data_IF_390713225519
#
_entry.id   IF_390713225519
#
_cell.length_a   1.000
_cell.length_b   1.000
_cell.length_c   1.000
_cell.angle_alpha   90.00
_cell.angle_beta   90.00
_cell.angle_gamma   90.00
#
_symmetry.space_group_name_H-M   'P 1'
#
loop_
_entity.id
_entity.type
_entity.pdbx_description
1 polymer ?
#
# COMPACT_ATOMS: atom_id res chain seq x y z
N UNK A 1 -42.31 -48.61 24.76
CA UNK A 1 -40.99 -47.41 24.39
C UNK A 1 -40.97 -46.85 24.91
N UNK A 2 -40.05 -47.13 26.24
CA UNK A 2 -39.98 -46.80 27.44
C UNK A 2 -38.44 -46.87 28.34
N UNK A 3 -38.23 -45.35 28.38
CA UNK A 3 -36.80 -44.61 29.16
C UNK A 3 -35.32 -45.37 28.56
N UNK A 4 -35.13 -46.39 28.50
CA UNK A 4 -33.85 -47.06 28.17
C UNK A 4 -33.23 -46.05 26.62
N UNK A 5 -33.69 -45.82 25.95
CA UNK A 5 -33.65 -45.20 24.38
C UNK A 5 -33.12 -43.63 25.28
N UNK A 6 -33.94 -42.70 25.96
CA UNK A 6 -33.73 -41.60 25.93
C UNK A 6 -32.35 -41.61 27.06
N UNK A 7 -31.96 -42.84 27.86
CA UNK A 7 -31.14 -42.20 28.50
C UNK A 7 -29.09 -42.54 27.45
N UNK A 8 -30.10 -43.48 26.70
CA UNK A 8 -28.59 -43.30 25.56
C UNK A 8 -28.33 -42.05 25.04
N UNK A 9 -29.69 -41.61 24.67
CA UNK A 9 -29.42 -40.16 23.54
C UNK A 9 -29.03 -38.98 24.48
N UNK A 10 -29.28 -38.84 25.80
CA UNK A 10 -28.61 -38.03 26.66
C UNK A 10 -27.46 -38.17 27.13
N UNK A 11 -27.24 -39.50 27.26
CA UNK A 11 -25.60 -39.67 27.31
C UNK A 11 -24.83 -39.60 26.27
N UNK A 12 -25.15 -39.83 24.87
CA UNK A 12 -24.49 -39.71 23.67
C UNK A 12 -24.44 -38.12 23.80
N UNK A 13 -25.34 -37.25 24.14
CA UNK A 13 -25.31 -35.97 24.13
C UNK A 13 -23.81 -35.20 24.48
N UNK A 14 -24.10 -35.83 26.37
CA UNK A 14 -23.10 -35.72 27.31
C UNK A 14 -21.90 -35.59 26.63
N UNK A 15 -21.42 -36.71 26.26
CA UNK A 15 -19.87 -37.41 25.56
C UNK A 15 -19.39 -36.46 24.55
N UNK A 16 -20.90 -35.31 23.42
CA UNK A 16 -20.89 -34.87 22.83
C UNK A 16 -20.25 -33.85 23.39
N UNK A 17 -21.21 -33.10 24.24
CA UNK A 17 -20.40 -31.85 24.74
C UNK A 17 -19.22 -31.73 25.27
N UNK A 18 -18.77 -33.38 26.32
CA UNK A 18 -17.49 -33.51 26.78
C UNK A 18 -16.49 -32.99 26.21
N UNK A 19 -16.45 -34.20 24.71
CA UNK A 19 -15.54 -33.83 23.57
C UNK A 19 -15.40 -32.95 23.10
N UNK A 20 -16.43 -31.73 22.59
CA UNK A 20 -16.45 -30.75 21.90
C UNK A 20 -15.42 -29.79 23.37
N UNK A 21 -16.13 -29.93 24.50
CA UNK A 21 -15.51 -29.34 25.19
C UNK A 21 -14.00 -29.15 25.47
N UNK A 22 -13.59 -30.70 25.90
CA UNK A 22 -12.09 -30.79 26.13
C UNK A 22 -11.13 -30.58 24.72
N UNK A 23 -12.21 -30.70 23.35
CA UNK A 23 -11.60 -30.56 22.17
C UNK A 23 -11.17 -28.33 21.92
N UNK A 24 -12.34 -27.80 22.65
CA UNK A 24 -12.16 -26.49 22.47
C UNK A 24 -11.48 -25.67 23.59
N UNK A 25 -11.04 -26.70 24.55
CA UNK A 25 -10.34 -26.82 25.97
C UNK A 25 -8.89 -26.57 25.49
N UNK A 26 -8.35 -27.72 24.68
CA UNK A 26 -7.10 -28.00 23.72
C UNK A 26 -6.52 -27.01 23.10
N UNK A 27 -7.93 -26.61 22.01
CA UNK A 27 -7.82 -25.30 21.23
C UNK A 27 -7.42 -24.44 21.46
N UNK A 28 -8.07 -24.18 22.86
CA UNK A 28 -7.58 -23.30 23.49
C UNK A 28 -6.21 -23.18 24.18
N UNK A 29 -5.61 -23.94 24.22
CA UNK A 29 -4.25 -23.79 25.16
C UNK A 29 -3.46 -23.96 23.80
N UNK A 30 -3.63 -24.83 22.39
CA UNK A 30 -2.88 -24.58 21.51
C UNK A 30 -2.76 -23.36 20.81
N UNK A 31 -3.77 -22.58 20.70
CA UNK A 31 -3.99 -21.24 20.07
C UNK A 31 -3.46 -19.52 21.08
N UNK A 32 -3.04 -20.74 22.10
CA UNK A 32 -2.30 -19.54 23.55
C UNK A 32 -1.18 -19.02 23.15
N UNK A 33 -1.20 -17.31 23.26
CA UNK A 33 0.08 -16.59 22.58
C UNK A 33 1.25 -17.33 23.53
N UNK A 34 2.60 -17.99 22.91
CA UNK A 34 3.40 -18.34 23.72
C UNK A 34 4.62 -17.02 23.70
N UNK A 35 5.12 -16.81 24.47
CA UNK A 35 6.29 -15.10 24.40
C UNK A 35 7.52 -16.46 24.77
N UNK A 36 8.15 -15.10 23.60
CA UNK A 36 10.28 -15.85 23.33
C UNK A 36 9.97 -15.17 25.34
N UNK A 37 11.61 -16.00 25.29
CA UNK A 37 12.18 -16.09 27.03
C UNK A 37 13.05 -14.47 26.29
N UNK A 38 12.69 -14.01 27.52
CA UNK A 38 14.00 -12.12 27.57
C UNK A 38 13.42 -11.04 26.73
N UNK A 39 12.75 -11.24 25.92
CA UNK A 39 11.79 -10.22 25.36
C UNK A 39 10.46 -9.77 26.06
N UNK A 40 10.27 -8.50 25.80
CA UNK A 40 9.55 -7.74 26.80
C UNK A 40 7.83 -7.80 26.04
N UNK A 41 6.83 -7.91 26.44
CA UNK A 41 5.71 -7.94 25.51
C UNK A 41 4.85 -7.24 26.75
N UNK A 42 3.58 -7.02 26.09
CA UNK A 42 2.34 -6.82 27.08
C UNK A 42 1.69 -7.95 27.17
N UNK A 43 0.62 -7.48 28.80
CA UNK A 43 0.13 -8.49 29.69
C UNK A 43 -0.82 -9.25 28.38
N UNK A 44 -0.72 -10.87 28.41
CA UNK A 44 -1.60 -11.40 27.41
C UNK A 44 -2.38 -11.68 28.27
N UNK A 45 -4.13 -11.11 27.87
CA UNK A 45 -5.04 -11.17 28.74
C UNK A 45 -6.18 -12.06 27.94
N UNK A 46 -5.68 -12.52 26.57
CA UNK A 46 -6.68 -12.90 26.08
C UNK A 46 -5.97 -14.26 24.69
N UNK A 47 -6.75 -14.74 24.07
CA UNK A 47 -5.75 -15.69 23.06
C UNK A 47 -5.98 -15.20 21.78
N UNK A 48 -6.94 -13.92 21.72
CA UNK A 48 -6.79 -12.61 20.71
C UNK A 48 -5.39 -11.72 20.69
N UNK A 49 -4.65 -11.83 21.90
CA UNK A 49 -3.51 -11.31 22.00
C UNK A 49 -3.21 -9.21 22.39
N UNK A 50 -2.80 -8.64 21.63
CA UNK A 50 -2.91 -7.60 21.19
C UNK A 50 -3.91 -6.48 20.37
N UNK A 51 -4.40 -7.66 19.74
CA UNK A 51 -5.33 -7.17 18.86
C UNK A 51 -6.62 -6.14 19.46
N UNK A 52 -7.46 -6.66 20.73
CA UNK A 52 -7.98 -5.52 21.32
C UNK A 52 -7.41 -4.31 21.29
N UNK A 53 -6.49 -4.09 21.81
CA UNK A 53 -5.61 -2.78 22.06
C UNK A 53 -5.24 -2.18 21.24
N UNK A 54 -5.00 -2.73 19.63
CA UNK A 54 -4.80 -2.07 18.77
C UNK A 54 -5.88 -2.03 17.93
N UNK A 55 -6.86 -2.73 18.39
CA UNK A 55 -8.73 -2.02 17.34
C UNK A 55 -9.03 -0.57 18.37
N UNK A 56 -8.58 -0.76 19.69
CA UNK A 56 -9.43 0.17 20.38
C UNK A 56 -8.67 1.76 19.48
N UNK A 57 -6.80 1.34 19.84
CA UNK A 57 -6.15 2.65 18.88
C UNK A 57 -6.56 3.09 17.39
N UNK A 58 -7.26 2.16 16.58
CA UNK A 58 -7.78 2.14 15.48
C UNK A 58 -8.89 3.09 15.40
N UNK A 59 -9.44 2.75 16.21
CA UNK A 59 -11.14 3.33 16.30
C UNK A 59 -10.93 4.72 17.26
N UNK A 60 -9.82 4.89 17.79
CA UNK A 60 -9.68 6.34 18.13
C UNK A 60 -9.07 7.13 17.01
N UNK A 61 -8.47 6.88 15.90
CA UNK A 61 -8.64 8.12 14.90
C UNK A 61 -6.89 7.73 14.64
N UNK A 62 -6.00 6.53 15.17
CA UNK A 62 -4.95 6.95 15.40
C UNK A 62 -4.26 5.65 14.44
N UNK A 63 -3.26 5.69 13.89
CA UNK A 63 -2.85 4.55 12.74
C UNK A 63 -2.03 3.37 13.76
N UNK A 64 -1.59 2.26 12.92
CA UNK A 64 -0.84 1.10 13.55
C UNK A 64 0.40 1.79 13.78
N UNK A 65 0.94 2.43 12.63
CA UNK A 65 2.40 2.82 13.35
C UNK A 65 2.38 3.57 14.70
N UNK A 66 1.75 4.94 15.06
CA UNK A 66 1.62 5.08 16.54
C UNK A 66 1.30 4.09 17.28
N UNK A 67 0.45 3.45 16.76
CA UNK A 67 0.68 1.84 17.96
C UNK A 67 1.87 1.21 18.26
N UNK A 68 2.93 1.09 17.14
CA UNK A 68 4.23 0.52 17.20
C UNK A 68 5.18 1.23 18.15
N UNK A 69 4.65 2.87 17.74
CA UNK A 69 5.52 3.93 18.67
C UNK A 69 5.46 3.81 20.21
N UNK A 70 3.90 3.22 20.21
CA UNK A 70 3.48 2.91 21.86
C UNK A 70 3.78 2.33 22.57
N UNK A 71 4.16 1.42 22.23
CA UNK A 71 4.75 -0.16 22.65
C UNK A 71 6.18 0.15 22.63
N UNK A 72 6.99 1.15 21.51
CA UNK A 72 8.26 1.24 21.75
C UNK A 72 8.64 2.36 22.83
N UNK A 73 7.87 3.07 23.32
CA UNK A 73 7.86 3.62 24.33
C UNK A 73 7.44 3.44 25.96
N UNK A 74 6.16 2.23 25.69
CA UNK A 74 6.65 1.56 26.87
C UNK A 74 7.87 0.74 27.49
N UNK A 75 8.32 -0.25 26.42
CA UNK A 75 8.76 -1.34 26.42
C UNK A 75 10.43 -1.48 26.00
N UNK A 76 10.52 -0.86 25.35
CA UNK A 76 12.11 -0.36 24.81
C UNK A 76 11.73 -0.78 23.45
N UNK A 77 12.89 -0.39 22.73
CA UNK A 77 13.44 -0.83 21.32
C UNK A 77 13.41 -1.80 20.75
N UNK A 78 12.72 -3.06 21.51
CA UNK A 78 12.77 -4.40 20.59
C UNK A 78 11.94 -5.34 22.08
N UNK A 79 10.65 -5.57 21.10
CA UNK A 79 9.18 -5.73 21.78
C UNK A 79 8.55 -7.27 20.80
N UNK A 80 7.91 -7.97 21.70
CA UNK A 80 7.31 -8.69 20.86
C UNK A 80 5.70 -8.47 20.91
N UNK A 81 5.07 -8.34 19.76
CA UNK A 81 3.80 -8.15 19.81
C UNK A 81 2.78 -9.21 19.11
N UNK A 82 1.48 -9.42 19.72
CA UNK A 82 0.94 -10.66 19.88
C UNK A 82 -1.04 -10.15 18.62
N UNK A 83 -0.91 -10.93 17.65
CA UNK A 83 -1.91 -10.55 16.78
C UNK A 83 -2.85 -12.02 16.64
N UNK A 84 -3.91 -12.58 17.56
CA UNK A 84 -4.02 -13.91 18.27
C UNK A 84 -2.93 -14.63 18.80
N UNK A 85 -2.84 -15.90 17.53
CA UNK A 85 -1.30 -16.82 18.43
C UNK A 85 -0.28 -16.75 17.01
N UNK A 86 -0.21 -15.95 16.23
CA UNK A 86 0.87 -15.03 15.68
C UNK A 86 1.69 -13.75 16.51
N UNK A 87 3.04 -14.54 16.69
CA UNK A 87 3.70 -13.58 17.46
C UNK A 87 4.72 -12.86 16.60
N UNK A 88 4.83 -11.17 16.59
CA UNK A 88 5.79 -10.76 15.81
C UNK A 88 6.81 -9.79 16.58
N UNK A 89 8.06 -10.19 16.60
CA UNK A 89 9.35 -9.02 17.13
C UNK A 89 9.29 -7.98 16.78
N UNK A 90 8.69 -7.10 17.41
CA UNK A 90 8.98 -5.53 16.49
C UNK A 90 10.38 -5.13 17.30
N UNK A 91 11.37 -4.63 15.89
CA UNK A 91 12.22 -4.47 16.08
C UNK A 91 12.54 -2.54 15.66
N UNK A 92 12.36 -1.51 16.55
CA UNK A 92 12.89 -0.35 16.42
C UNK A 92 14.01 0.25 16.79
N UNK A 93 15.20 -0.52 17.38
CA UNK A 93 16.30 -0.15 16.75
C UNK A 93 16.93 -0.05 15.98
N UNK A 94 17.60 1.26 15.40
CA UNK A 94 18.48 1.52 14.61
C UNK A 94 19.25 0.60 13.81
N UNK A 95 20.38 0.22 14.83
CA UNK A 95 21.46 -0.88 14.73
C UNK A 95 20.81 -2.00 13.94
N UNK A 96 19.97 -2.63 14.87
CA UNK A 96 19.46 -3.58 14.52
C UNK A 96 18.86 -3.83 13.39
N UNK A 97 17.98 -2.94 12.89
CA UNK A 97 17.10 -2.41 11.78
C UNK A 97 18.40 -2.49 10.84
N UNK A 98 19.03 -1.91 10.93
CA UNK A 98 20.08 -1.24 9.68
C UNK A 98 20.89 -3.38 9.36
N UNK A 99 21.22 -4.03 10.55
CA UNK A 99 21.74 -4.97 10.30
C UNK A 99 21.19 -5.98 9.24
N UNK A 100 20.02 -5.98 10.15
CA UNK A 100 19.09 -6.85 9.43
C UNK A 100 18.28 -6.68 7.86
N UNK A 101 18.30 -5.58 7.70
CA UNK A 101 17.78 -5.29 6.48
C UNK A 101 18.44 -5.16 5.29
N UNK A 102 20.14 -4.63 6.02
CA UNK A 102 21.36 -4.15 4.85
C UNK A 102 22.70 -4.38 4.90
N UNK A 103 22.91 -5.31 6.56
CA UNK A 103 24.30 -5.46 5.83
C UNK A 103 23.99 -7.32 6.00
N UNK A 104 22.98 -7.81 6.48
CA UNK A 104 23.05 -9.69 6.89
C UNK A 104 21.56 -9.98 5.92
N UNK A 105 22.31 -11.09 5.27
CA UNK A 105 21.10 -11.48 4.41
C UNK A 105 20.22 -12.94 5.05
N UNK A 106 19.99 -12.54 6.08
CA UNK A 106 19.35 -13.68 6.81
C UNK A 106 18.08 -13.76 7.20
N UNK A 107 17.31 -12.50 6.27
CA UNK A 107 16.16 -12.52 6.36
C UNK A 107 15.37 -12.22 5.36
N UNK A 108 14.10 -12.70 4.75
CA UNK A 108 13.02 -12.76 3.85
C UNK A 108 11.43 -12.38 3.76
N UNK A 109 11.26 -11.99 3.19
CA UNK A 109 9.62 -11.60 3.41
C UNK A 109 9.03 -12.98 3.69
N UNK A 110 7.85 -12.95 4.65
CA UNK A 110 7.10 -14.26 5.25
C UNK A 110 6.21 -14.30 4.06
N UNK A 111 5.49 -15.77 3.83
CA UNK A 111 4.61 -15.80 2.91
C UNK A 111 3.50 -15.26 3.59
N UNK A 112 2.86 -14.95 4.41
CA UNK A 112 1.97 -13.90 5.13
C UNK A 112 1.87 -12.92 4.75
N UNK A 113 3.48 -12.30 3.70
CA UNK A 113 2.90 -10.76 3.13
C UNK A 113 2.64 -10.67 1.88
N UNK A 114 2.81 -11.86 0.97
CA UNK A 114 2.01 -12.23 -0.49
C UNK A 114 0.51 -12.97 -0.19
N UNK A 115 0.56 -13.13 0.85
CA UNK A 115 -1.08 -13.65 0.83
C UNK A 115 -2.04 -12.41 1.28
N UNK A 116 -1.39 -11.26 1.59
CA UNK A 116 -1.79 -10.01 1.82
C UNK A 116 -2.63 -9.73 0.12
N UNK A 117 -1.43 -9.74 -0.42
CA UNK A 117 -2.17 -9.72 -2.31
C UNK A 117 -2.69 -10.58 -3.15
N UNK A 118 -2.93 -11.91 -2.49
CA UNK A 118 -3.21 -12.91 -3.30
C UNK A 118 -4.35 -12.95 -3.99
N UNK A 119 -5.12 -12.15 -3.19
CA UNK A 119 -6.96 -11.80 -3.77
C UNK A 119 -7.25 -10.98 -5.09
N UNK A 120 -6.42 -10.50 -5.11
CA UNK A 120 -6.07 -8.80 -6.25
C UNK A 120 -5.36 -8.75 -7.15
N UNK A 121 -3.67 -9.39 -6.46
CA UNK A 121 -3.11 -9.16 -7.89
C UNK A 121 -2.18 -10.48 -7.57
N UNK A 122 -2.48 -11.81 -7.42
CA UNK A 122 -1.46 -12.91 -7.32
C UNK A 122 -0.32 -13.51 -7.39
N UNK A 123 -0.43 -12.83 -8.82
CA UNK A 123 1.02 -13.16 -10.37
C UNK A 123 2.14 -12.01 -10.10
N UNK A 124 1.15 -10.65 -9.59
CA UNK A 124 2.04 -9.75 -9.58
C UNK A 124 3.50 -9.36 -8.73
N UNK A 125 4.82 -8.63 -9.03
CA UNK A 125 5.85 -8.13 -7.88
C UNK A 125 5.35 -8.59 -7.06
N UNK A 126 4.41 -7.88 -6.00
CA UNK A 126 3.96 -8.02 -5.01
C UNK A 126 3.43 -9.10 -4.13
N UNK A 127 2.84 -9.85 -5.24
CA UNK A 127 1.80 -10.77 -4.60
C UNK A 127 3.13 -12.66 -4.94
N UNK A 128 3.63 -11.91 -5.49
CA UNK A 128 4.78 -13.47 -5.46
C UNK A 128 5.94 -13.47 -4.98
N UNK A 129 6.54 -14.68 -4.18
CA UNK A 129 7.22 -15.09 -3.55
C UNK A 129 8.91 -15.20 -3.55
N UNK A 130 9.93 -15.05 -2.98
CA UNK A 130 11.46 -14.46 -3.23
C UNK A 130 12.11 -15.17 -4.47
N UNK A 131 11.61 -15.85 -5.33
CA UNK A 131 11.98 -17.50 -5.78
C UNK A 131 12.39 -16.85 -7.36
N UNK A 132 12.21 -17.79 -7.99
CA UNK A 132 13.03 -17.55 -9.09
C UNK A 132 11.69 -16.73 -10.16
N UNK A 133 10.26 -17.08 -10.19
CA UNK A 133 9.79 -16.37 -11.05
C UNK A 133 9.21 -14.75 -10.35
N UNK A 134 9.81 -14.34 -8.83
CA UNK A 134 9.70 -13.11 -8.99
C UNK A 134 11.18 -12.26 -9.26
N UNK A 135 12.24 -13.25 -9.54
CA UNK A 135 13.69 -12.46 -10.03
C UNK A 135 13.07 -12.54 -11.22
N UNK A 136 12.27 -13.33 -12.35
CA UNK A 136 11.79 -13.17 -13.60
C UNK A 136 11.75 -11.73 -13.64
N UNK A 137 10.09 -11.34 -12.89
CA UNK A 137 9.70 -10.55 -13.01
C UNK A 137 9.77 -9.21 -12.48
N UNK A 138 11.14 -9.18 -12.25
CA UNK A 138 11.71 -8.20 -11.34
C UNK A 138 13.12 -7.67 -12.34
N UNK A 139 13.25 -8.52 -13.56
CA UNK A 139 14.49 -8.81 -14.48
C UNK A 139 13.29 -7.76 -15.81
N UNK A 140 12.21 -8.26 -15.79
CA UNK A 140 11.49 -7.77 -17.02
C UNK A 140 10.63 -6.54 -16.66
N UNK A 141 10.46 -5.94 -15.39
CA UNK A 141 10.19 -4.66 -15.27
C UNK A 141 10.58 -3.72 -14.67
N UNK A 142 12.42 -4.02 -14.44
CA UNK A 142 13.66 -3.36 -14.01
C UNK A 142 13.75 -2.17 -15.11
N UNK A 143 13.16 -1.97 -15.99
CA UNK A 143 13.70 -1.25 -17.61
C UNK A 143 12.78 0.12 -17.13
N UNK A 144 11.03 -0.73 -16.86
CA UNK A 144 10.19 0.26 -16.36
C UNK A 144 10.72 1.60 -15.12
N UNK A 145 11.58 1.03 -14.94
CA UNK A 145 12.80 2.29 -13.14
C UNK A 145 13.25 3.00 -13.70
N UNK A 146 14.02 2.75 -14.80
CA UNK A 146 15.73 3.52 -15.66
C UNK A 146 15.16 4.85 -15.93
N UNK A 147 16.15 5.38 -15.42
CA UNK A 147 15.94 7.41 -15.95
C UNK A 147 15.81 7.43 -17.04
N UNK A 148 16.23 6.79 -17.87
CA UNK A 148 15.97 6.96 -19.53
C UNK A 148 14.13 6.82 -19.44
N UNK A 149 13.52 5.67 -19.16
CA UNK A 149 11.92 5.78 -19.08
C UNK A 149 11.40 7.03 -18.35
N UNK A 150 11.97 6.84 -16.90
CA UNK A 150 11.20 8.04 -16.32
C UNK A 150 11.28 9.29 -17.03
N UNK A 151 11.98 10.20 -17.41
CA UNK A 151 12.43 11.23 -17.88
C UNK A 151 11.60 11.50 -19.25
N UNK A 152 10.93 10.37 -19.71
CA UNK A 152 10.52 10.18 -21.12
C UNK A 152 8.84 10.63 -21.07
N UNK A 153 8.90 10.14 -19.81
CA UNK A 153 7.41 9.87 -18.44
C UNK A 153 7.01 11.46 -17.76
N UNK A 154 8.05 12.22 -17.95
CA UNK A 154 7.66 13.21 -17.05
C UNK A 154 6.96 14.83 -17.74
N UNK A 155 6.71 14.83 -18.93
CA UNK A 155 5.94 15.09 -19.51
C UNK A 155 4.43 15.29 -19.16
N UNK A 156 3.48 13.60 -18.81
CA UNK A 156 2.73 13.43 -18.35
C UNK A 156 2.39 13.66 -16.89
N UNK A 157 3.61 13.48 -16.17
CA UNK A 157 3.48 13.87 -14.99
C UNK A 157 2.94 15.32 -15.01
N UNK A 158 3.79 16.16 -15.49
CA UNK A 158 3.72 17.96 -15.56
C UNK A 158 1.95 17.72 -15.79
N UNK A 159 1.69 17.16 -17.34
CA UNK A 159 0.53 17.32 -17.34
C UNK A 159 -0.59 17.59 -16.64
N UNK A 160 -0.71 16.13 -15.88
CA UNK A 160 -1.48 15.38 -14.82
C UNK A 160 -1.46 17.11 -13.39
N UNK A 161 0.01 17.41 -13.21
CA UNK A 161 -0.05 18.23 -12.01
C UNK A 161 -0.31 19.66 -12.16
N UNK A 162 -0.74 19.88 -13.67
CA UNK A 162 -0.94 21.91 -14.21
C UNK A 162 -3.14 20.76 -14.70
N UNK A 163 -3.41 19.82 -14.79
CA UNK A 163 -4.73 19.69 -14.35
C UNK A 163 -5.17 20.45 -12.95
N UNK A 164 -4.43 19.11 -12.00
CA UNK A 164 -4.78 19.44 -10.49
C UNK A 164 -4.57 21.25 -9.87
N UNK A 165 -3.30 21.71 -10.60
CA UNK A 165 -3.41 23.35 -10.57
C UNK A 165 -4.80 24.01 -10.85
N UNK A 166 -5.00 23.42 -12.20
CA UNK A 166 -6.40 23.93 -12.71
C UNK A 166 -7.98 23.42 -11.73
N UNK A 167 -7.89 22.27 -11.12
CA UNK A 167 -8.90 22.41 -10.37
C UNK A 167 -8.82 23.25 -9.06
N UNK A 168 -7.42 22.97 -8.28
CA UNK A 168 -7.59 24.07 -7.17
C UNK A 168 -7.67 25.56 -7.50
N UNK A 169 -7.23 26.23 -8.34
CA UNK A 169 -7.95 27.14 -9.01
C UNK A 169 -9.13 27.15 -9.01
N UNK A 170 -10.38 26.33 -9.50
CA UNK A 170 -11.76 26.89 -9.55
C UNK A 170 -11.85 26.54 -7.92
N UNK A 171 -11.43 25.35 -7.11
CA UNK A 171 -11.80 24.80 -5.95
C UNK A 171 -11.38 26.81 -5.42
N UNK A 172 -10.67 27.08 -5.89
CA UNK A 172 -10.25 28.72 -4.47
C UNK A 172 -11.17 29.51 -5.05
N UNK A 173 -11.60 29.63 -6.17
CA UNK A 173 -13.19 30.49 -6.73
C UNK A 173 -14.21 30.15 -5.86
N UNK A 174 -14.22 29.13 -5.97
CA UNK A 174 -15.82 28.93 -5.56
C UNK A 174 -15.62 28.85 -3.48
N UNK A 175 -14.95 28.52 -2.60
CA UNK A 175 -14.27 28.50 -1.14
C UNK A 175 -14.07 29.23 -0.62
N UNK A 176 -13.83 30.54 -1.77
CA UNK A 176 -12.60 31.80 -1.12
C UNK A 176 -11.84 31.60 -0.04
N UNK A 177 -12.35 32.20 1.22
CA UNK A 177 -11.54 32.55 2.29
C UNK A 177 -11.40 30.87 2.99
N UNK A 178 -12.30 29.70 2.84
CA UNK A 178 -12.45 28.67 3.81
C UNK A 178 -11.50 27.68 2.76
N UNK A 179 -11.01 26.59 3.88
CA UNK A 179 -10.43 25.20 3.92
C UNK A 179 -11.35 24.19 2.65
N UNK A 180 -10.59 23.73 2.15
CA UNK A 180 -11.50 22.43 1.21
C UNK A 180 -10.84 21.40 1.59
N UNK A 181 -11.21 19.87 1.24
CA UNK A 181 -10.65 18.71 1.56
C UNK A 181 -9.58 18.59 -0.10
N UNK A 182 -8.05 18.39 0.30
CA UNK A 182 -7.22 18.06 -0.93
C UNK A 182 -6.78 16.32 -0.86
N UNK A 183 -7.15 15.95 -0.14
CA UNK A 183 -6.67 14.70 -0.21
C UNK A 183 -6.89 13.68 -1.53
N UNK A 184 -8.28 13.62 -1.42
CA UNK A 184 -9.00 12.80 -2.89
C UNK A 184 -8.26 13.32 -4.25
N UNK A 185 -8.34 14.86 -4.15
CA UNK A 185 -7.50 15.17 -5.53
C UNK A 185 -6.20 15.00 -5.53
N UNK A 186 -5.16 14.77 -4.55
CA UNK A 186 -3.47 14.00 -4.79
C UNK A 186 -3.94 12.77 -4.72
N UNK A 187 -4.71 12.06 -4.00
CA UNK A 187 -4.98 10.62 -4.47
C UNK A 187 -5.30 10.54 -6.32
N UNK A 188 -6.14 11.11 -6.37
CA UNK A 188 -6.35 10.63 -7.98
C UNK A 188 -5.21 11.48 -9.14
N UNK A 189 -4.93 12.07 -8.69
CA UNK A 189 -3.76 12.35 -9.54
C UNK A 189 -2.64 11.77 -9.38
N UNK A 190 -2.57 11.05 -8.55
CA UNK A 190 -1.25 10.20 -8.10
C UNK A 190 -1.53 9.16 -8.87
N UNK A 191 -2.83 8.55 -9.10
CA UNK A 191 -3.20 7.28 -9.31
C UNK A 191 -3.36 7.27 -11.23
N UNK A 192 -3.92 8.75 -11.38
CA UNK A 192 -4.11 9.03 -12.91
C UNK A 192 -2.67 9.00 -13.67
N UNK A 193 -1.43 9.38 -13.07
CA UNK A 193 -0.06 9.54 -13.29
C UNK A 193 0.51 8.22 -13.52
N UNK A 194 0.65 7.38 -12.24
CA UNK A 194 1.07 5.96 -12.92
C UNK A 194 -0.34 5.17 -13.78
N UNK A 195 -1.52 5.67 -13.98
CA UNK A 195 -2.31 4.81 -15.30
C UNK A 195 -1.92 4.90 -16.53
N UNK A 196 -1.82 6.41 -16.30
CA UNK A 196 -0.83 7.19 -17.99
C UNK A 196 0.37 6.38 -18.41
N UNK A 197 1.28 6.27 -16.95
CA UNK A 197 2.48 5.82 -17.28
C UNK A 197 2.31 4.23 -17.46
N UNK A 198 1.64 3.69 -16.79
CA UNK A 198 1.34 2.02 -16.90
C UNK A 198 0.78 2.03 -18.09
N UNK A 199 -0.72 2.10 -18.64
CA UNK A 199 -1.43 1.78 -19.62
C UNK A 199 -1.69 2.63 -20.64
N UNK A 200 -0.88 3.96 -20.48
CA UNK A 200 -1.07 5.02 -21.62
C UNK A 200 -2.53 5.95 -21.45
N UNK A 201 -3.48 5.69 -20.45
CA UNK A 201 -5.08 6.09 -20.17
C UNK A 201 -4.72 6.84 -18.88
N UNK A 202 -5.54 7.66 -18.17
CA UNK A 202 -6.19 8.02 -17.01
C UNK A 202 -7.23 6.90 -16.87
N UNK A 203 -7.26 7.11 -15.11
CA UNK A 203 -8.45 6.57 -14.90
C UNK A 203 -9.94 6.70 -14.90
N UNK A 204 -9.88 7.95 -14.33
CA UNK A 204 -11.29 9.03 -14.15
C UNK A 204 -10.41 10.37 -14.33
N UNK A 205 -11.70 11.38 -14.97
CA UNK A 205 -11.68 12.75 -15.04
C UNK A 205 -11.18 13.27 -13.73
N UNK A 206 -9.76 14.03 -13.90
CA UNK A 206 -9.91 15.19 -13.02
C UNK A 206 -10.48 15.79 -12.19
N UNK A 207 -11.31 17.40 -13.35
CA UNK A 207 -12.19 17.75 -13.15
C UNK A 207 -13.18 17.37 -12.93
N UNK A 208 -13.56 17.58 -11.57
CA UNK A 208 -14.32 16.58 -10.81
C UNK A 208 -15.88 17.97 -10.24
N UNK A 209 -15.45 19.09 -10.52
CA UNK A 209 -16.43 20.21 -9.61
C UNK A 209 -17.80 20.68 -11.11
N UNK A 210 -18.79 20.26 -10.51
CA UNK A 210 -19.89 21.07 -11.04
C UNK A 210 -19.89 22.34 -11.77
N UNK A 211 -19.93 22.57 -13.07
CA UNK A 211 -20.30 23.58 -13.89
C UNK A 211 -21.38 24.52 -13.03
N UNK A 212 -21.54 24.29 -11.98
CA UNK A 212 -22.85 25.15 -11.97
C UNK A 212 -22.65 24.76 -9.71
N UNK A 213 -21.72 24.95 -9.13
CA UNK A 213 -21.21 24.78 -7.88
C UNK A 213 -21.48 25.81 -7.30
N UNK A 214 -22.86 25.73 -6.72
CA UNK A 214 -22.95 26.54 -5.35
C UNK A 214 -22.56 26.06 -4.49
N UNK A 215 -22.18 26.46 -3.23
CA UNK A 215 -21.53 26.17 -1.73
C UNK A 215 -22.51 25.93 -1.27
N UNK A 216 -22.56 24.60 -0.99
CA UNK A 216 -23.88 24.01 0.13
C UNK A 216 -22.93 23.30 1.60
N UNK A 217 -23.43 24.15 2.55
CA UNK A 217 -22.83 23.70 3.59
C UNK A 217 -21.50 23.49 3.95
N UNK A 218 -21.15 24.52 4.85
CA UNK A 218 -20.23 24.36 5.63
C UNK A 218 -20.07 23.30 6.83
N UNK A 219 -19.16 22.11 6.55
CA UNK A 219 -18.91 22.27 8.23
C UNK A 219 -18.77 22.31 9.31
N UNK A 220 -18.94 21.67 10.76
CA UNK A 220 -19.01 22.28 12.04
C UNK A 220 -17.09 22.99 12.21
N UNK A 221 -16.25 22.18 11.54
CA UNK A 221 -14.92 22.07 10.93
C UNK A 221 -14.44 23.71 10.65
N UNK A 222 -15.36 24.25 9.84
CA UNK A 222 -15.49 25.44 8.57
C UNK A 222 -14.71 24.99 7.32
N UNK A 223 -14.67 23.84 7.23
CA UNK A 223 -14.54 23.19 6.07
C UNK A 223 -15.77 22.83 4.86
N UNK A 224 -15.52 23.57 3.63
CA UNK A 224 -16.75 23.20 2.77
C UNK A 224 -16.40 22.20 2.00
N UNK A 225 -17.46 21.29 2.11
CA UNK A 225 -17.50 20.40 0.76
C UNK A 225 -18.07 20.52 -0.32
N UNK A 226 -17.21 20.61 -1.23
CA UNK A 226 -17.50 20.97 -2.89
C UNK A 226 -18.21 19.96 -3.28
N UNK A 227 -19.70 20.04 -4.03
CA UNK A 227 -20.62 19.28 -4.84
C UNK A 227 -20.04 18.50 -6.05
N UNK A 228 -19.28 17.31 -6.14
CA UNK A 228 -18.93 16.64 -7.44
C UNK A 228 -19.82 15.93 -7.98
N UNK A 229 -19.64 16.37 -9.32
CA UNK A 229 -20.71 15.71 -10.48
C UNK A 229 -20.08 14.73 -11.03
N UNK A 230 -18.78 14.49 -10.89
CA UNK A 230 -18.41 13.11 -11.79
C UNK A 230 -18.11 12.08 -10.75
N UNK A 231 -18.77 11.22 -10.50
CA UNK A 231 -18.23 9.87 -10.09
C UNK A 231 -16.91 9.62 -10.62
N UNK A 232 -16.21 9.23 -9.05
CA UNK A 232 -14.97 8.46 -9.74
C UNK A 232 -14.71 6.74 -9.24
N UNK A 233 -15.82 5.94 -10.54
CA UNK A 233 -16.40 4.79 -9.95
C UNK A 233 -14.58 3.73 -9.56
N UNK A 234 -13.35 4.23 -10.45
CA UNK A 234 -12.24 3.34 -10.36
C UNK A 234 -11.27 3.92 -9.49
N UNK A 235 -11.48 5.33 -8.86
CA UNK A 235 -10.59 5.67 -7.89
C UNK A 235 -11.29 4.90 -6.91
N UNK A 236 -12.91 5.32 -6.37
CA UNK A 236 -12.99 4.64 -5.01
C UNK A 236 -13.01 3.14 -5.34
N UNK A 237 -13.06 2.56 -6.50
CA UNK A 237 -13.15 1.12 -5.92
C UNK A 237 -11.70 0.51 -5.93
N UNK A 238 -10.67 1.40 -6.23
CA UNK A 238 -9.14 0.47 -5.98
C UNK A 238 -9.32 0.94 -4.70
N UNK A 239 -9.73 2.06 -4.37
CA UNK A 239 -10.00 2.49 -2.71
C UNK A 239 -10.23 1.98 -2.04
N UNK A 240 -11.76 0.73 -2.43
CA UNK A 240 -12.50 0.19 -1.64
C UNK A 240 -12.10 -1.75 -1.77
N UNK A 241 -11.04 -1.21 -2.75
CA UNK A 241 -10.30 -2.92 -2.85
C UNK A 241 -9.50 -2.99 -1.59
N UNK A 242 -8.30 -2.25 -1.76
CA UNK A 242 -7.04 -1.87 -0.56
C UNK A 242 -7.55 -1.83 0.47
N UNK A 243 -8.45 -0.91 0.89
CA UNK A 243 -9.63 -0.80 2.38
C UNK A 243 -9.99 -2.26 3.03
N UNK A 244 -10.23 -3.06 1.89
CA UNK A 244 -11.14 -4.49 2.35
C UNK A 244 -9.85 -5.24 2.49
N UNK A 245 -8.99 -5.16 1.65
CA UNK A 245 -7.38 -5.98 2.18
C UNK A 245 -6.31 -5.69 3.30
N UNK A 246 -6.72 -4.50 3.38
CA UNK A 246 -6.44 -3.82 5.06
C UNK A 246 -7.28 -4.25 5.61
N UNK A 247 -8.11 -4.50 6.09
CA UNK A 247 -8.98 -4.50 7.12
C UNK A 247 -8.89 -6.68 7.21
N UNK A 248 -8.58 -7.52 6.59
CA UNK A 248 -8.75 -8.55 6.20
C UNK A 248 -7.44 -8.86 6.65
N UNK A 249 -6.30 -8.30 6.17
CA UNK A 249 -4.87 -7.89 6.99
C UNK A 249 -4.45 -8.64 8.88
N UNK A 250 -5.68 -7.70 9.59
CA UNK A 250 -5.73 -7.61 10.82
C UNK A 250 -6.51 -8.57 11.08
N UNK A 251 -6.68 -9.69 10.74
CA UNK A 251 -7.67 -10.71 11.08
C UNK A 251 -7.01 -12.13 11.69
N UNK A 252 -7.15 -12.71 12.48
CA UNK A 252 -6.38 -13.75 13.30
C UNK A 252 -6.09 -14.67 12.17
N UNK A 253 -7.48 -15.28 11.53
CA UNK A 253 -7.20 -16.55 10.60
C UNK A 253 -7.03 -15.78 8.71
N UNK A 254 -6.36 -14.92 8.23
CA UNK A 254 -6.32 -14.53 7.07
C UNK A 254 -6.69 -15.49 5.70
N UNK A 255 -5.80 -16.98 6.06
CA UNK A 255 -6.39 -17.99 5.28
C UNK A 255 -7.77 -18.47 4.57
N UNK A 256 -8.53 -18.43 5.95
CA UNK A 256 -10.01 -18.38 5.84
C UNK A 256 -11.01 -17.44 5.84
N UNK A 257 -10.91 -16.70 6.77
CA UNK A 257 -11.62 -15.01 6.49
C UNK A 257 -11.84 -14.52 5.39
N UNK A 258 -9.88 -14.35 4.54
CA UNK A 258 -9.97 -13.66 3.40
C UNK A 258 -10.79 -14.42 2.38
N UNK A 259 -10.93 -15.22 2.02
CA UNK A 259 -12.05 -15.80 0.88
C UNK A 259 -13.33 -15.90 1.30
N UNK A 260 -13.82 -16.38 2.21
CA UNK A 260 -15.04 -15.95 2.65
C UNK A 260 -15.31 -14.44 2.88
N UNK A 261 -14.69 -13.55 3.18
CA UNK A 261 -15.12 -11.91 3.58
C UNK A 261 -15.37 -11.40 2.21
N UNK A 262 -14.52 -11.71 1.76
CA UNK A 262 -14.41 -10.81 -0.40
C UNK A 262 -15.16 -11.51 -0.61
N UNK A 263 -15.40 -13.04 -0.49
CA UNK A 263 -16.84 -13.64 -1.73
C UNK A 263 -17.94 -12.85 -1.08
N UNK A 264 -18.10 -12.58 -0.19
CA UNK A 264 -19.70 -12.52 0.55
C UNK A 264 -19.97 -11.01 0.21
N UNK A 265 -18.61 -9.80 -0.24
CA UNK A 265 -18.48 -8.37 -0.41
C UNK A 265 -18.98 -8.44 -2.07
N UNK A 266 -19.91 -7.93 -1.89
CA UNK A 266 -20.80 -7.62 -3.54
C UNK A 266 -20.21 -6.39 -4.02
N UNK A 267 -20.02 -5.28 -3.19
CA UNK A 267 -18.62 -4.28 -3.79
C UNK A 267 -17.37 -4.91 -4.47
N UNK A 268 -16.80 -5.96 -3.62
CA UNK A 268 -15.44 -6.44 -3.86
C UNK A 268 -15.54 -6.79 -5.39
N UNK A 269 -16.44 -7.99 -6.07
CA UNK A 269 -16.47 -8.26 -7.19
C UNK A 269 -16.41 -7.50 -8.23
N UNK A 270 -17.93 -6.44 -7.68
CA UNK A 270 -18.21 -5.57 -8.92
C UNK A 270 -16.50 -4.33 -8.80
N UNK A 271 -15.95 -3.64 -7.80
CA UNK A 271 -14.54 -3.32 -8.14
C UNK A 271 -13.79 -3.78 -8.87
N UNK A 272 -13.58 -4.84 -8.55
CA UNK A 272 -12.26 -6.12 -9.07
C UNK A 272 -12.61 -6.26 -10.65
N UNK A 273 -13.52 -6.55 -11.03
CA UNK A 273 -14.53 -6.39 -12.43
C UNK A 273 -14.26 -5.09 -13.03
N UNK A 274 -14.65 -4.10 -12.80
CA UNK A 274 -13.90 -2.67 -13.42
C UNK A 274 -12.78 -2.64 -13.68
N UNK A 275 -12.11 -3.00 -12.76
CA UNK A 275 -10.26 -3.16 -12.46
C UNK A 275 -9.87 -4.00 -13.64
N UNK A 276 -9.73 -5.03 -13.83
CA UNK A 276 -10.02 -6.30 -14.89
C UNK A 276 -10.31 -5.64 -15.92
N UNK A 277 -11.50 -5.35 -16.91
CA UNK A 277 -12.36 -4.70 -17.39
C UNK A 277 -11.23 -3.69 -18.06
N UNK A 278 -11.27 -2.91 -17.58
CA UNK A 278 -10.32 -1.43 -17.61
C UNK A 278 -9.23 -2.23 -18.38
N UNK A 279 -8.17 -2.81 -17.42
CA UNK A 279 -7.03 -3.38 -18.05
C UNK A 279 -6.91 -3.99 -19.49
N UNK A 280 -7.86 -5.17 -19.33
CA UNK A 280 -8.04 -6.16 -20.50
C UNK A 280 -8.28 -5.20 -21.83
N UNK A 281 -9.27 -4.61 -21.53
CA UNK A 281 -9.66 -3.63 -22.99
C UNK A 281 -8.25 -2.94 -22.72
N UNK A 282 -7.55 -2.32 -22.28
CA UNK A 282 -5.92 -1.71 -22.31
C UNK A 282 -5.28 -2.50 -23.30
N UNK A 283 -4.52 -3.62 -22.68
CA UNK A 283 -3.89 -4.64 -23.15
C UNK A 283 -4.67 -4.89 -24.42
N UNK A 284 -5.80 -5.10 -24.75
CA UNK A 284 -6.91 -5.23 -25.98
C UNK A 284 -6.26 -4.31 -27.49
N UNK A 285 -6.55 -3.29 -26.80
CA UNK A 285 -6.09 -1.94 -27.45
C UNK A 285 -4.32 -1.72 -28.10
N UNK A 286 -3.69 -1.92 -26.93
CA UNK A 286 -2.29 -1.94 -27.12
C UNK A 286 -1.77 -3.12 -28.42
N UNK A 287 -2.52 -4.20 -27.99
CA UNK A 287 -1.92 -5.55 -28.65
C UNK A 287 -2.66 -5.31 -30.68
N UNK A 288 -3.48 -4.61 -30.50
CA UNK A 288 -4.20 -4.01 -32.04
C UNK A 288 -3.44 -2.87 -32.33
N UNK A 289 -2.72 -2.07 -31.96
CA UNK A 289 -1.64 -0.77 -31.95
C UNK A 289 -0.65 -1.81 -32.84
N UNK A 290 0.02 -2.81 -32.17
CA UNK A 290 1.33 -3.51 -32.22
C UNK A 290 1.18 -4.67 -33.84
N UNK A 291 0.01 -4.71 -34.12
CA UNK A 291 -0.35 -5.72 -34.96
C UNK A 291 -0.85 -4.52 -36.44
N UNK A 292 -1.15 -3.69 -36.41
CA UNK A 292 -1.50 -2.09 -37.28
C UNK A 292 -0.27 -1.23 -37.51
N UNK A 293 0.63 -1.16 -36.59
CA UNK A 293 1.92 -0.45 -36.53
C UNK A 293 3.32 -1.02 -37.32
N UNK A 294 3.26 -2.14 -36.81
CA UNK A 294 4.42 -3.21 -37.31
C UNK A 294 5.49 -2.85 -35.33
N UNK A 295 6.23 -3.30 -35.72
CA UNK A 295 6.80 -3.59 -34.18
C UNK A 295 6.95 -2.10 -33.16
N UNK A 296 6.09 -2.08 -32.66
CA UNK A 296 6.07 -0.78 -31.42
C UNK A 296 7.58 -0.25 -31.35
N UNK A 297 7.44 1.12 -31.60
CA UNK A 297 8.93 2.02 -31.74
C UNK A 297 9.98 1.53 -30.85
N UNK A 298 11.07 1.84 -31.13
CA UNK A 298 11.93 1.07 -30.39
C UNK A 298 12.03 1.87 -28.57
N UNK A 299 11.04 3.24 -28.75
CA UNK A 299 11.10 3.50 -27.58
C UNK A 299 9.29 3.22 -26.92
N UNK A 300 9.23 2.47 -26.21
CA UNK A 300 8.08 2.01 -25.78
C UNK A 300 7.11 3.49 -24.92
N UNK A 301 5.81 3.65 -25.29
CA UNK A 301 5.24 5.28 -24.67
C UNK A 301 4.45 4.61 -23.71
N UNK A 302 4.22 3.49 -22.86
CA UNK A 302 4.06 3.19 -21.65
C UNK A 302 4.72 1.54 -20.76
N UNK A 303 4.03 1.28 -19.27
CA UNK A 303 4.58 0.65 -19.12
C UNK A 303 3.98 -1.16 -20.28
N UNK A 304 2.94 -0.67 -20.46
CA UNK A 304 2.47 -1.53 -21.00
C UNK A 304 2.69 -2.17 -22.38
N UNK A 305 3.13 -1.37 -22.96
CA UNK A 305 3.79 -1.25 -24.23
C UNK A 305 5.57 -2.06 -24.56
N UNK A 306 5.83 -1.37 -23.47
CA UNK A 306 6.80 -2.24 -22.85
C UNK A 306 6.91 -3.78 -22.72
N UNK A 307 5.75 -3.96 -21.54
CA UNK A 307 5.33 -5.36 -21.57
C UNK A 307 5.20 -6.72 -22.90
N UNK A 308 4.63 -5.66 -23.82
CA UNK A 308 4.41 -6.55 -24.56
C UNK A 308 5.42 -6.60 -25.99
N UNK A 309 6.62 -6.59 -25.89
CA UNK A 309 7.79 -6.11 -26.26
C UNK A 309 8.13 -7.97 -26.50
N UNK A 310 8.39 -8.27 -27.33
CA UNK A 310 8.79 -10.24 -27.24
C UNK A 310 10.25 -10.05 -26.34
N UNK A 311 11.11 -10.92 -25.92
CA UNK A 311 11.99 -10.85 -25.14
C UNK A 311 12.95 -11.24 -26.18
N UNK A 312 14.09 -10.23 -26.05
CA UNK A 312 15.23 -10.12 -27.42
C UNK A 312 15.83 -10.88 -26.83
N UNK A 313 16.07 -11.92 -25.94
CA UNK A 313 16.74 -13.43 -26.24
C UNK A 313 16.78 -14.38 -27.15
N UNK A 314 14.88 -14.85 -27.14
CA UNK A 314 14.46 -16.11 -27.73
C UNK A 314 12.85 -15.39 -28.42
N UNK A 315 12.65 -13.77 -28.10
CA UNK A 315 11.52 -13.64 -29.20
C UNK A 315 9.90 -14.17 -28.67
N UNK A 316 10.00 -14.69 -27.25
CA UNK A 316 9.07 -15.65 -26.54
C UNK A 316 8.02 -13.91 -25.68
N UNK A 317 7.02 -14.26 -25.56
CA UNK A 317 6.06 -13.66 -24.67
C UNK A 317 6.71 -13.35 -23.35
N UNK A 318 7.22 -12.40 -22.68
CA UNK A 318 7.60 -12.00 -21.54
C UNK A 318 6.62 -12.80 -20.40
N UNK A 319 5.24 -12.33 -20.14
CA UNK A 319 4.47 -12.69 -19.26
C UNK A 319 2.77 -13.49 -20.35
N UNK A 320 2.74 -14.00 -19.52
CA UNK A 320 1.09 -14.49 -19.52
C UNK A 320 -0.24 -13.42 -19.56
N UNK A 321 -1.27 -13.49 -20.03
CA UNK A 321 -2.28 -12.74 -19.93
C UNK A 321 -2.80 -12.21 -18.75
N UNK A 322 -2.54 -12.95 -17.68
CA UNK A 322 -2.79 -12.69 -16.24
C UNK A 322 -1.80 -12.46 -15.66
N UNK A 323 -0.17 -12.65 -15.77
CA UNK A 323 0.82 -11.94 -15.17
C UNK A 323 0.98 -10.43 -15.72
N UNK A 324 0.52 -10.28 -17.00
CA UNK A 324 0.61 -8.90 -17.38
C UNK A 324 -0.63 -7.78 -16.60
N UNK A 325 -1.67 -8.50 -16.75
CA UNK A 325 -2.72 -7.87 -16.18
C UNK A 325 -2.82 -7.45 -14.44
N UNK A 326 -1.92 -8.83 -13.62
CA UNK A 326 -1.35 -8.47 -12.35
C UNK A 326 -0.64 -7.82 -12.39
N UNK A 327 0.28 -7.39 -13.03
CA UNK A 327 1.56 -6.66 -13.00
C UNK A 327 1.13 -5.27 -13.12
N UNK A 328 -0.14 -5.16 -14.31
CA UNK A 328 -0.33 -3.63 -13.97
C UNK A 328 -1.32 -2.82 -13.42
N UNK A 329 -2.47 -4.12 -12.88
CA UNK A 329 -3.00 -3.63 -11.67
C UNK A 329 -2.09 -2.89 -10.17
N UNK A 330 -0.67 -4.11 -10.53
CA UNK A 330 0.09 -3.38 -9.33
C UNK A 330 0.73 -2.22 -9.31
N UNK A 331 0.81 -2.03 -10.15
CA UNK A 331 0.75 -0.10 -10.59
C UNK A 331 0.29 0.87 -10.35
N UNK A 332 -1.43 0.79 -10.73
CA UNK A 332 -2.36 1.66 -10.29
C UNK A 332 -2.61 2.02 -9.05
N UNK A 333 -2.21 0.33 -8.44
CA UNK A 333 -2.71 0.28 -6.98
C UNK A 333 -1.17 1.08 -5.96
N UNK A 334 -0.55 1.10 -6.47
CA UNK A 334 0.77 1.74 -5.83
C UNK A 334 0.80 3.53 -6.00
N UNK A 335 -0.33 3.96 -6.73
CA UNK A 335 -0.53 5.45 -6.88
C UNK A 335 -0.94 5.96 -5.19
N UNK A 336 -1.62 4.90 -4.74
CA UNK A 336 -2.57 5.31 -3.62
C UNK A 336 -1.64 5.70 -2.36
N UNK A 337 -0.26 5.21 -2.50
CA UNK A 337 1.02 5.57 -1.37
C UNK A 337 1.24 7.39 -1.57
N UNK A 338 1.89 7.26 -3.10
CA UNK A 338 2.19 8.65 -3.16
C UNK A 338 1.16 9.93 -3.35
N UNK A 339 0.27 9.31 -3.38
CA UNK A 339 -1.26 10.70 -3.54
C UNK A 339 -0.94 11.23 -1.67
N UNK A 340 -1.01 10.06 -0.91
CA UNK A 340 -0.57 10.08 0.96
C UNK A 340 0.52 10.72 1.06
N UNK A 341 1.64 10.78 0.38
CA UNK A 341 3.11 11.39 0.78
C UNK A 341 2.13 12.82 0.51
N UNK A 342 1.68 12.99 -0.31
CA UNK A 342 1.59 14.48 -1.32
C UNK A 342 0.78 14.96 -0.21
N UNK A 343 -0.60 14.35 0.10
CA UNK A 343 -1.41 15.03 1.16
C UNK A 343 -0.83 15.67 2.21
N UNK A 344 0.06 14.44 2.75
CA UNK A 344 0.90 14.49 4.49
C UNK A 344 1.99 16.22 3.78
N UNK A 345 2.69 15.91 2.54
CA UNK A 345 3.58 17.79 2.29
C UNK A 345 2.30 18.65 2.63
N UNK A 346 1.46 18.58 2.23
CA UNK A 346 0.52 20.19 1.75
C UNK A 346 -0.30 19.88 3.33
N UNK A 347 -0.15 19.03 4.07
CA UNK A 347 -0.62 19.24 5.32
C UNK A 347 0.24 20.01 6.51
N UNK A 348 1.75 19.46 6.05
CA UNK A 348 3.03 20.13 6.66
C UNK A 348 3.44 21.43 6.35
N UNK A 349 3.48 21.50 5.38
CA UNK A 349 3.63 22.75 4.71
C UNK A 349 3.29 24.08 5.52
N UNK A 350 1.73 24.51 5.78
CA UNK A 350 1.53 25.70 6.59
C UNK A 350 2.18 25.58 8.22
N UNK A 351 2.89 24.68 8.42
CA UNK A 351 3.57 24.56 9.96
C UNK A 351 4.62 25.34 9.77
N UNK A 352 5.29 25.17 8.83
CA UNK A 352 6.43 25.98 8.36
C UNK A 352 6.73 27.18 8.03
N UNK A 353 6.00 28.33 7.95
CA UNK A 353 6.16 29.25 6.32
C UNK A 353 7.61 29.53 5.92
N UNK A 354 8.44 29.63 6.81
CA UNK A 354 9.41 30.20 6.33
C UNK A 354 10.16 28.84 5.44
N UNK A 355 10.05 27.60 5.65
CA UNK A 355 10.48 26.73 4.69
C UNK A 355 9.51 26.69 3.52
N UNK A 356 8.57 26.83 3.99
CA UNK A 356 7.60 27.15 2.39
C UNK A 356 8.08 28.25 1.67
N UNK A 357 8.20 29.23 1.96
CA UNK A 357 8.47 30.17 1.49
C UNK A 357 9.97 30.21 0.30
N UNK A 358 10.99 29.30 1.15
CA UNK A 358 12.26 28.94 0.68
C UNK A 358 12.12 28.36 -0.82
N UNK A 359 11.22 27.40 -0.04
CA UNK A 359 10.87 26.07 -1.35
C UNK A 359 9.69 26.89 -2.82
N UNK A 360 9.18 28.01 -2.25
CA UNK A 360 8.42 28.44 -3.14
C UNK A 360 9.21 29.37 -4.22
N UNK A 361 10.20 30.48 -3.06
CA UNK A 361 11.63 31.14 -3.87
C UNK A 361 12.18 30.15 -4.94
N UNK A 362 12.62 28.84 -4.55
CA UNK A 362 13.58 27.56 -4.98
C UNK A 362 12.69 27.75 -5.89
N UNK A 363 11.51 26.84 -6.22
CA UNK A 363 11.03 26.44 -7.57
C UNK A 363 10.36 27.86 -8.04
N UNK A 364 10.24 28.99 -8.04
CA UNK A 364 10.10 30.43 -8.80
C UNK A 364 11.41 30.17 -9.49
N UNK A 365 12.53 30.07 -8.94
CA UNK A 365 13.80 30.24 -10.00
C UNK A 365 13.75 29.60 -11.18
N UNK A 366 13.71 28.02 -10.67
CA UNK A 366 13.79 26.98 -11.99
C UNK A 366 12.68 27.39 -12.91
N UNK A 367 11.73 27.72 -12.42
CA UNK A 367 10.56 27.66 -13.83
C UNK A 367 10.39 29.16 -14.25
N UNK A 368 10.59 30.20 -13.96
CA UNK A 368 10.90 31.75 -14.48
C UNK A 368 12.16 31.77 -15.12
N UNK A 369 13.21 30.65 -14.63
CA UNK A 369 14.03 30.81 -15.56
C UNK A 369 14.36 30.07 -17.19
N UNK A 370 13.06 29.20 -17.03
CA UNK A 370 13.11 28.64 -18.55
C UNK A 370 11.49 28.18 -19.02
N UNK A 371 10.85 29.82 -18.85
CA UNK A 371 9.64 30.20 -19.12
C UNK A 371 9.05 29.30 -20.60
N UNK A 372 9.93 29.14 -21.57
CA UNK A 372 9.70 29.21 -23.17
C UNK A 372 10.30 27.48 -23.05
N UNK A 373 11.02 26.38 -22.53
CA UNK A 373 11.67 25.63 -22.40
C UNK A 373 10.89 24.70 -21.05
N UNK A 374 10.27 23.91 -21.54
CA UNK A 374 9.59 22.83 -20.31
C UNK A 374 10.64 21.71 -20.21
N UNK A 375 11.31 21.40 -20.96
CA UNK A 375 12.08 20.40 -20.86
C UNK A 375 13.46 20.79 -20.05
N UNK A 376 14.08 22.11 -20.26
CA UNK A 376 14.63 22.37 -19.35
C UNK A 376 14.53 22.92 -17.52
N UNK A 377 12.99 22.83 -17.71
CA UNK A 377 12.81 23.09 -16.74
C UNK A 377 13.04 21.30 -15.70
N UNK A 378 12.30 20.61 -16.64
CA UNK A 378 12.00 18.93 -16.04
C UNK A 378 13.54 18.77 -15.81
N UNK A 379 15.06 19.45 -16.39
CA UNK A 379 16.03 18.49 -16.26
C UNK A 379 16.73 19.05 -15.03
N UNK A 380 16.28 20.39 -14.80
CA UNK A 380 16.59 21.30 -13.70
C UNK A 380 16.01 20.47 -12.22
N UNK A 381 14.82 20.02 -12.62
CA UNK A 381 14.23 19.17 -11.34
C UNK A 381 14.85 18.02 -10.82
N UNK A 382 15.87 17.72 -11.87
CA UNK A 382 15.84 15.72 -11.81
C UNK A 382 17.35 16.46 -10.85
N UNK A 383 17.82 18.12 -10.84
CA UNK A 383 19.05 17.46 -10.62
C UNK A 383 19.17 18.23 -9.14
N UNK A 384 19.43 17.37 -8.25
CA UNK A 384 19.80 18.12 -6.33
C UNK A 384 20.38 19.08 -6.30
N UNK A 385 21.45 19.26 -6.95
CA UNK A 385 22.53 20.34 -6.35
C UNK A 385 21.25 21.95 -6.75
N UNK A 386 20.11 21.67 -7.81
CA UNK A 386 19.43 22.85 -8.62
C UNK A 386 18.51 23.00 -7.45
N UNK A 387 17.87 21.59 -6.82
CA UNK A 387 16.49 21.55 -6.27
C UNK A 387 16.81 20.99 -4.07
N UNK A 388 18.02 21.84 -3.28
CA UNK A 388 18.71 21.31 -2.40
C UNK A 388 16.90 21.33 -1.08
N UNK A 389 16.44 22.23 -1.09
CA UNK A 389 15.06 22.77 -0.24
C UNK A 389 14.37 21.75 -0.80
N UNK A 390 13.62 21.52 -2.03
CA UNK A 390 12.72 20.02 -2.26
C UNK A 390 13.10 18.66 -1.90
N UNK A 391 14.11 18.30 -2.09
CA UNK A 391 15.14 17.49 -1.86
C UNK A 391 14.64 17.04 -0.35
N UNK A 392 14.82 17.93 0.43
CA UNK A 392 15.15 17.94 1.67
C UNK A 392 13.79 17.93 3.00
N UNK A 393 12.66 18.83 1.86
CA UNK A 393 11.46 18.80 2.38
C UNK A 393 10.67 17.44 1.85
N UNK A 394 10.99 17.00 0.85
CA UNK A 394 10.45 15.56 0.29
C UNK A 394 10.92 14.51 1.79
N UNK A 395 12.45 14.74 2.19
CA UNK A 395 12.77 13.68 2.49
C UNK A 395 12.32 13.51 4.38
N UNK A 396 12.12 14.98 4.77
CA UNK A 396 11.40 15.14 5.77
C UNK A 396 10.36 15.12 5.56
N UNK A 397 9.47 15.06 4.51
CA UNK A 397 7.57 14.67 4.81
C UNK A 397 7.61 13.21 4.95
N UNK A 398 8.54 12.41 4.15
CA UNK A 398 8.74 11.11 3.90
C UNK A 398 8.95 10.27 5.24
N UNK A 399 9.72 11.01 5.99
CA UNK A 399 10.23 10.36 7.40
C UNK A 399 8.85 10.86 8.71
N UNK A 400 8.41 11.64 8.48
CA UNK A 400 7.36 12.89 9.30
C UNK A 400 5.56 11.30 8.91
N UNK A 401 5.51 11.56 7.58
CA UNK A 401 4.41 10.84 7.08
C UNK A 401 4.26 9.64 7.75
N UNK A 402 5.50 8.95 7.64
CA UNK A 402 5.53 7.48 7.64
C UNK A 402 4.48 6.69 6.79
N UNK A 403 4.08 6.95 5.65
CA UNK A 403 3.00 5.87 4.76
C UNK A 403 3.44 4.76 4.70
N UNK A 404 4.47 4.31 4.96
CA UNK A 404 4.64 2.72 4.99
C UNK A 404 5.89 2.50 6.50
N UNK A 405 5.46 2.18 7.60
CA UNK A 405 6.08 2.79 8.61
C UNK A 405 6.71 1.47 9.37
N UNK A 406 6.54 0.38 8.68
CA UNK A 406 7.14 -1.12 9.25
C UNK A 406 6.88 -1.99 8.23
N UNK A 407 8.23 -2.40 7.99
CA UNK A 407 8.01 -3.82 6.97
C UNK A 407 8.06 -5.53 7.44
N UNK A 408 7.28 -6.43 7.16
CA UNK A 408 7.69 -7.58 7.86
C UNK A 408 8.65 -8.44 7.04
N UNK A 409 9.49 -8.92 8.01
CA UNK A 409 10.72 -10.48 8.20
C UNK A 409 10.32 -11.67 8.24
N UNK A 410 10.87 -12.50 7.94
CA UNK A 410 11.37 -13.73 8.43
C UNK A 410 12.51 -14.04 8.61
N UNK A 411 12.84 -14.53 9.28
CA UNK A 411 14.48 -15.20 9.60
C UNK A 411 14.73 -16.55 8.81
N UNK A 412 15.62 -16.67 7.95
CA UNK A 412 15.81 -17.32 7.10
C UNK A 412 17.13 -18.89 7.85
N UNK A 413 17.64 -18.26 8.62
CA UNK A 413 18.72 -19.05 9.78
C UNK A 413 18.43 -18.71 11.24
N UNK A 414 18.44 -18.88 12.54
CA UNK A 414 18.82 -19.12 13.81
C UNK A 414 19.34 -17.38 13.96
N UNK A 415 19.09 -16.27 14.57
CA UNK A 415 20.00 -15.27 14.93
C UNK A 415 19.78 -14.72 16.11
N UNK A 416 20.61 -13.49 16.27
CA UNK A 416 20.70 -13.13 17.85
C UNK A 416 20.11 -11.65 17.29
N UNK A 417 19.46 -10.61 18.41
CA UNK A 417 18.63 -9.83 18.29
C UNK A 417 18.85 -9.45 20.05
N UNK A 418 19.47 -8.23 19.77
CA UNK A 418 19.38 -7.65 20.80
C UNK A 418 19.89 -8.23 22.17
N UNK A 419 21.11 -9.03 21.59
CA UNK A 419 22.13 -10.27 22.53
C UNK A 419 21.08 -11.22 22.89
N UNK A 420 19.94 -11.28 22.33
CA UNK A 420 19.01 -12.77 22.65
C UNK A 420 18.58 -13.55 21.60
N UNK A 421 18.93 -14.92 21.98
CA UNK A 421 18.43 -15.88 20.42
C UNK A 421 17.07 -15.77 20.08
N UNK A 422 16.93 -15.91 18.53
CA UNK A 422 15.63 -16.07 18.10
C UNK A 422 15.99 -16.90 17.18
N UNK A 423 14.72 -17.98 17.18
CA UNK A 423 15.02 -19.41 16.05
C UNK A 423 14.42 -18.81 14.90
N UNK A 424 14.57 -19.58 13.52
CA UNK A 424 14.21 -19.58 12.44
C UNK A 424 13.01 -21.24 12.57
N UNK A 425 12.01 -20.72 11.87
CA UNK A 425 11.21 -22.16 11.88
C UNK A 425 9.62 -21.59 11.46
N UNK A 426 8.94 -22.87 11.68
CA UNK A 426 7.17 -22.31 11.71
C UNK A 426 6.59 -22.01 13.12
N UNK A 427 5.11 -21.61 12.84
CA UNK A 427 4.39 -21.09 13.96
C UNK A 427 4.52 -21.87 15.31
N UNK A 428 5.41 -21.25 16.58
CA UNK A 428 5.23 -19.73 16.94
C UNK A 428 6.78 -19.05 16.97
N UNK A 429 6.81 -19.31 15.83
CA UNK A 429 8.18 -18.59 15.33
C UNK A 429 8.06 -16.96 15.07
N UNK A 430 8.60 -15.92 15.41
CA UNK A 430 8.69 -14.94 15.10
C UNK A 430 9.09 -14.32 14.07
N UNK A 431 7.60 -13.33 13.33
CA UNK A 431 7.92 -12.55 12.70
C UNK A 431 8.58 -11.40 12.84
N UNK A 432 9.38 -10.65 12.15
CA UNK A 432 10.55 -9.16 12.20
C UNK A 432 9.42 -8.33 11.95
N UNK A 433 9.06 -7.77 12.75
CA UNK A 433 8.26 -6.11 12.17
C UNK A 433 9.13 -5.16 12.66
N UNK A 434 10.24 -5.03 11.50
CA UNK A 434 11.25 -3.78 11.28
C UNK A 434 10.75 -2.22 11.05
N UNK A 435 10.54 -1.59 12.21
CA UNK A 435 9.44 -0.22 12.31
C UNK A 435 10.95 0.62 11.21
N UNK A 436 10.56 1.38 10.22
CA UNK A 436 11.42 2.18 9.75
C UNK A 436 11.81 3.60 10.27
N UNK A 437 11.05 4.05 11.12
CA UNK A 437 11.21 5.27 11.97
C UNK A 437 10.02 5.28 13.36
N UNK A 438 10.50 4.13 13.95
CA UNK A 438 9.82 4.32 15.26
C UNK A 438 11.02 5.00 16.50
#
# INVERSE_FOLDING_TARGET
MTLSALSDQTFAMFVLALTLGIGAFILYFVFWPKPLLNFPHNPITSVLGDLPEILRVVRSGKTLSEYYALLVERHGPVIQMFIGWHMSLVVADRGEAERLMIKFKNVDFPPTVFRMFEPLIPLSIMGLPGQDTWKHHRRVLGPSMNRRFLTRMEPHVLNIANELVKLWERKYQIVGNRAFIADVDLGLASMNSLAVIGVGASLDPLDRISTSASVEHADKSGTIEIPVDSPTPMFDGIRNLMTKVGAVFLLPFPSITFPCYLWLSSSWRRDLDMLRSFLTDKITEAKKREVSHGTLATDAECVLDMLLQPDPRDGTQQFDAKELLDELAAFLIAGSTVGKVLAWFVKYMPQDPEIQQRLHNEMRIIFEGNKEDASQCLADLNNPDKVPILEAVMAETLRCAQVTSATVRSLLNDDVIAGHHVPKGLPPTPKLTVCIDA
#
